data_IF_239168206999
#
_entry.id   IF_239168206999
#
_cell.length_a   1.000
_cell.length_b   1.000
_cell.length_c   1.000
_cell.angle_alpha   90.00
_cell.angle_beta   90.00
_cell.angle_gamma   90.00
#
_symmetry.space_group_name_H-M   'P 1'
#
loop_
_entity.id
_entity.type
_entity.pdbx_description
1 polymer ?
#
# COMPACT_ATOMS: atom_id res chain seq x y z
N UNK A 1 -11.73 1.57 -7.94
CA UNK A 1 -10.75 2.69 -8.44
C UNK A 1 -9.76 2.84 -9.04
N UNK A 2 -9.36 3.71 -9.70
CA UNK A 2 -8.25 4.03 -10.76
C UNK A 2 -6.89 3.58 -10.31
N UNK A 3 -6.03 3.41 -10.98
CA UNK A 3 -4.64 3.55 -11.13
C UNK A 3 -3.73 4.30 -10.90
N UNK A 4 -4.10 5.51 -11.02
CA UNK A 4 -3.58 6.47 -10.49
C UNK A 4 -3.99 7.24 -9.13
N UNK A 5 -4.98 6.99 -8.55
CA UNK A 5 -5.92 6.74 -7.08
C UNK A 5 -4.86 5.82 -6.18
N UNK A 6 -4.42 4.69 -6.96
CA UNK A 6 -3.64 3.70 -5.88
C UNK A 6 -2.11 4.17 -6.03
N UNK A 7 -1.73 4.83 -6.41
CA UNK A 7 -0.89 5.57 -6.79
C UNK A 7 -0.77 6.77 -5.81
N UNK A 8 -1.30 7.58 -5.83
CA UNK A 8 -1.70 8.10 -4.59
C UNK A 8 -1.64 7.68 -3.36
N UNK A 9 -2.61 6.65 -2.89
CA UNK A 9 -2.47 5.96 -1.54
C UNK A 9 -1.37 5.32 -1.24
N UNK A 10 -0.56 4.89 -2.27
CA UNK A 10 1.06 4.10 -2.23
C UNK A 10 1.68 5.40 -1.52
N UNK A 11 2.17 6.50 -2.27
CA UNK A 11 2.79 7.71 -1.59
C UNK A 11 2.33 8.20 -0.44
N UNK A 12 1.04 8.24 -0.30
CA UNK A 12 0.62 8.29 1.48
C UNK A 12 0.87 8.03 2.03
N UNK A 13 0.54 6.21 2.16
CA UNK A 13 1.03 5.32 3.40
C UNK A 13 2.24 5.14 3.21
N UNK A 14 3.12 5.08 2.26
CA UNK A 14 4.92 4.94 1.79
C UNK A 14 5.36 6.46 3.10
N UNK A 15 4.56 7.76 3.32
CA UNK A 15 5.05 8.54 3.81
C UNK A 15 4.35 8.63 5.56
N UNK A 16 3.54 8.07 5.52
CA UNK A 16 2.97 7.23 6.51
C UNK A 16 3.80 5.94 7.23
N UNK A 17 4.84 5.44 6.58
CA UNK A 17 5.82 4.78 6.94
C UNK A 17 6.69 4.68 7.67
N UNK A 18 7.47 5.97 6.77
CA UNK A 18 8.53 6.62 6.57
C UNK A 18 8.92 7.25 8.19
N UNK A 19 7.58 8.16 8.44
CA UNK A 19 7.40 8.79 9.79
C UNK A 19 6.93 7.87 11.01
N UNK A 20 6.47 7.28 11.19
CA UNK A 20 6.43 5.96 11.90
C UNK A 20 7.68 5.77 12.62
N UNK A 21 8.91 5.19 11.41
CA UNK A 21 9.32 4.42 11.77
C UNK A 21 10.64 5.37 12.11
N UNK A 22 10.66 6.51 12.12
CA UNK A 22 11.45 7.69 12.72
C UNK A 22 11.30 7.95 14.55
N UNK A 23 9.58 7.15 14.57
CA UNK A 23 9.01 7.50 16.13
C UNK A 23 8.94 6.35 16.61
N UNK A 24 8.65 5.03 16.10
CA UNK A 24 8.60 3.54 15.81
C UNK A 24 9.83 3.14 16.20
N UNK A 25 10.06 1.97 16.97
CA UNK A 25 10.94 0.63 16.69
C UNK A 25 10.10 0.18 14.96
N UNK A 26 10.98 -0.66 14.42
CA UNK A 26 10.66 -1.19 12.98
C UNK A 26 9.59 -2.71 13.58
N UNK A 27 9.83 -2.88 14.39
CA UNK A 27 8.97 -4.34 14.52
C UNK A 27 7.66 -3.80 15.26
N UNK A 28 7.31 -2.40 15.85
CA UNK A 28 5.99 -1.99 16.63
C UNK A 28 5.29 -2.35 15.36
N UNK A 29 3.52 -2.65 16.57
CA UNK A 29 2.40 -2.74 15.77
C UNK A 29 2.11 -1.91 14.54
N UNK A 30 2.08 -0.52 14.89
CA UNK A 30 1.80 0.22 13.72
C UNK A 30 2.68 0.45 12.65
N UNK A 31 3.97 0.55 12.38
CA UNK A 31 5.27 0.18 11.63
C UNK A 31 4.78 -1.12 10.56
N UNK A 32 4.28 -2.41 11.49
CA UNK A 32 4.13 -3.12 11.15
C UNK A 32 2.90 -3.30 10.22
N UNK A 33 1.48 -2.77 10.95
CA UNK A 33 0.61 -2.81 9.98
C UNK A 33 0.60 -1.59 9.18
N UNK A 34 1.41 -0.45 9.37
CA UNK A 34 1.55 0.33 8.08
C UNK A 34 2.58 -0.18 6.75
N UNK A 35 3.50 -0.94 7.14
CA UNK A 35 3.60 -1.68 6.07
C UNK A 35 2.99 -3.10 5.82
N UNK A 36 2.23 -3.76 6.13
CA UNK A 36 1.68 -4.48 5.50
C UNK A 36 -0.11 -3.73 4.36
N UNK A 37 -0.33 -2.42 4.92
CA UNK A 37 -1.08 -2.17 4.07
C UNK A 37 -0.47 -1.63 3.01
N UNK A 38 0.78 -0.62 2.77
CA UNK A 38 1.58 -0.67 1.85
C UNK A 38 1.91 -1.88 0.43
N UNK A 39 2.64 -2.52 0.96
CA UNK A 39 2.09 -4.09 0.19
C UNK A 39 1.01 -4.34 -0.26
N UNK A 40 -0.27 -4.12 0.75
CA UNK A 40 -1.54 -4.43 0.00
C UNK A 40 -1.74 -3.50 -1.09
N UNK A 41 -1.28 -2.31 -1.28
CA UNK A 41 -1.92 -1.08 -2.16
C UNK A 41 -0.68 -1.31 -3.03
N UNK A 42 0.54 -1.54 -3.04
CA UNK A 42 1.48 -1.94 -4.26
C UNK A 42 0.69 -3.19 -5.24
N UNK A 43 0.50 -4.51 -4.10
CA UNK A 43 0.11 -5.73 -5.05
C UNK A 43 -1.47 -5.57 -5.88
N UNK A 44 -2.19 -4.34 -5.27
CA UNK A 44 -3.20 -4.21 -5.97
C UNK A 44 -3.51 -3.14 -7.34
N UNK A 45 -1.80 -2.57 -7.25
CA UNK A 45 -1.57 -1.73 -8.16
C UNK A 45 -0.51 -2.65 -9.45
N UNK A 46 0.74 -3.45 -8.89
CA UNK A 46 1.10 -4.23 -9.61
C UNK A 46 -0.27 -5.12 -10.48
N UNK A 47 -0.78 -5.42 -9.79
CA UNK A 47 -1.75 -6.48 -10.56
C UNK A 47 -3.70 -5.60 -11.07
N UNK A 48 -3.45 -4.35 -10.99
CA UNK A 48 -4.45 -3.80 -11.68
C UNK A 48 -5.21 -4.12 -12.64
N UNK A 49 -4.24 -4.35 -13.89
CA UNK A 49 -4.78 -5.25 -15.00
C UNK A 49 -5.42 -6.16 -15.16
N UNK A 50 -4.54 -6.77 -14.42
CA UNK A 50 -4.86 -8.38 -13.96
C UNK A 50 -6.33 -8.85 -13.38
N UNK A 51 -6.62 -7.81 -12.42
CA UNK A 51 -7.87 -8.05 -11.53
C UNK A 51 -9.33 -7.40 -12.22
N UNK A 52 -8.75 -6.73 -13.76
CA UNK A 52 -10.05 -6.58 -14.73
C UNK A 52 -10.72 -7.70 -15.17
N UNK A 53 -9.17 -8.62 -15.46
CA UNK A 53 -9.30 -9.77 -16.28
C UNK A 53 -10.20 -11.14 -15.73
N UNK A 54 -10.32 -10.74 -14.17
CA UNK A 54 -11.08 -11.80 -13.69
C UNK A 54 -11.93 -11.71 -13.34
N UNK A 55 -12.48 -10.25 -13.04
CA UNK A 55 -13.85 -9.90 -12.83
C UNK A 55 -15.12 -9.44 -14.04
N UNK A 56 -14.52 -9.45 -15.04
CA UNK A 56 -14.68 -9.53 -16.52
C UNK A 56 -15.41 -10.87 -16.81
N UNK A 57 -14.90 -12.53 -16.29
CA UNK A 57 -15.35 -13.61 -16.52
C UNK A 57 -16.83 -13.88 -15.90
#
# INVERSE_FOLDING_TARGET
MSKSMLLEKIEACRQELIALSYHHELTSQAVIESSMKLDTLINKYQNYDNYYELASR
#
